data_IF_141492129784
#
_entry.id   IF_141492129784
#
_cell.length_a   1.000
_cell.length_b   1.000
_cell.length_c   1.000
_cell.angle_alpha   90.00
_cell.angle_beta   90.00
_cell.angle_gamma   90.00
#
_symmetry.space_group_name_H-M   'P 1'
#
loop_
_entity.id
_entity.type
_entity.pdbx_description
1 polymer ?
#
# COMPACT_ATOMS: atom_id res chain seq x y z
N UNK A 1 13.36 3.26 8.40
CA UNK A 1 11.61 2.45 7.58
C UNK A 1 11.09 3.14 8.33
N UNK A 2 9.41 3.33 8.04
CA UNK A 2 8.69 3.79 8.72
C UNK A 2 7.55 3.13 9.15
N UNK A 3 6.92 3.69 10.31
CA UNK A 3 5.79 2.60 10.85
C UNK A 3 4.74 3.19 10.02
N UNK A 4 3.42 2.11 10.40
CA UNK A 4 2.29 2.30 9.01
C UNK A 4 1.71 3.52 9.21
N UNK A 5 1.61 4.51 10.59
CA UNK A 5 0.96 5.48 10.28
C UNK A 5 1.82 6.33 9.16
N UNK A 6 3.15 6.46 9.13
CA UNK A 6 3.55 7.23 7.97
C UNK A 6 3.30 6.44 6.63
N UNK A 7 3.10 5.69 6.61
CA UNK A 7 2.91 5.31 5.20
C UNK A 7 1.66 5.97 4.95
N UNK A 8 0.67 5.58 5.34
CA UNK A 8 -0.96 5.98 5.30
C UNK A 8 -0.66 7.39 4.89
N UNK A 9 -0.61 8.30 5.92
CA UNK A 9 -0.19 9.93 5.82
C UNK A 9 1.13 10.22 4.38
N UNK A 10 1.85 9.54 4.31
CA UNK A 10 2.60 9.76 2.90
C UNK A 10 1.77 9.28 1.73
N UNK A 11 0.73 8.15 1.93
CA UNK A 11 0.14 7.76 0.69
C UNK A 11 -0.92 8.93 0.16
N UNK A 12 -1.49 9.56 1.40
CA UNK A 12 -2.68 10.11 1.48
C UNK A 12 -2.46 11.90 0.75
N UNK A 13 -1.35 12.16 1.60
CA UNK A 13 -0.06 13.65 0.71
C UNK A 13 0.45 13.88 -0.27
N UNK A 14 1.21 12.90 -0.63
CA UNK A 14 1.88 12.64 -1.55
C UNK A 14 2.11 11.52 -2.78
N UNK A 15 1.30 10.18 -2.09
CA UNK A 15 1.60 8.85 -3.01
C UNK A 15 2.48 8.66 -2.77
N UNK A 16 2.97 6.92 -3.48
CA UNK A 16 3.85 6.10 -3.48
C UNK A 16 3.49 5.33 -3.44
N UNK A 17 4.52 4.32 -3.07
CA UNK A 17 4.52 3.14 -3.36
C UNK A 17 4.97 2.14 -2.08
N UNK A 18 4.17 1.19 -1.24
CA UNK A 18 5.62 0.89 -0.15
C UNK A 18 5.30 -0.62 0.19
N UNK A 19 6.25 -0.99 0.96
CA UNK A 19 6.09 -2.77 1.13
C UNK A 19 6.85 -2.79 2.71
N UNK A 20 6.46 -4.22 3.03
CA UNK A 20 7.49 -4.31 4.34
C UNK A 20 8.54 -4.90 4.01
N UNK A 21 9.93 -4.74 4.75
CA UNK A 21 11.20 -5.48 4.83
C UNK A 21 10.80 -6.82 4.83
N UNK A 22 9.92 -7.69 5.49
CA UNK A 22 9.54 -8.61 5.47
C UNK A 22 8.79 -9.40 4.84
N UNK A 23 8.42 -8.59 3.48
CA UNK A 23 7.58 -9.36 3.10
C UNK A 23 8.10 -10.50 1.66
N UNK A 24 7.75 -11.81 1.58
CA UNK A 24 8.68 -12.65 0.81
C UNK A 24 8.64 -12.33 -0.50
N UNK A 25 7.57 -11.94 -1.19
CA UNK A 25 7.36 -11.25 -2.47
C UNK A 25 8.39 -10.59 -3.09
N UNK A 26 8.88 -10.13 -4.33
CA UNK A 26 9.45 -9.70 -5.09
C UNK A 26 8.29 -8.48 -5.81
N UNK A 27 8.65 -7.25 -5.68
CA UNK A 27 7.85 -6.32 -6.44
C UNK A 27 6.54 -6.36 -6.22
N UNK A 28 6.10 -6.66 -4.71
CA UNK A 28 4.81 -6.75 -4.01
C UNK A 28 4.78 -5.38 -3.42
N UNK A 29 3.72 -4.26 -3.17
CA UNK A 29 3.79 -3.19 -2.61
C UNK A 29 2.50 -2.66 -2.92
N UNK A 30 1.83 -1.91 -1.48
CA UNK A 30 0.74 -1.62 -1.64
C UNK A 30 0.92 0.00 -1.96
N UNK A 31 -0.75 0.64 -3.04
CA UNK A 31 -0.85 1.93 -3.58
C UNK A 31 -1.90 2.84 -3.07
N UNK A 32 -2.07 3.90 -2.93
CA UNK A 32 -3.30 4.64 -2.77
C UNK A 32 -4.16 5.11 -4.39
N UNK A 33 -5.22 3.90 -4.60
CA UNK A 33 -5.86 4.27 -5.57
C UNK A 33 -6.97 5.61 -5.53
N UNK A 34 -6.73 6.91 -6.22
CA UNK A 34 -7.84 7.93 -6.08
C UNK A 34 -8.77 7.45 -7.27
N UNK A 35 -10.01 7.69 -6.58
CA UNK A 35 -11.19 7.54 -7.83
C UNK A 35 -10.70 9.07 -9.20
N UNK A 36 -11.19 8.74 -9.69
CA UNK A 36 -11.26 9.41 -11.17
C UNK A 36 -12.40 8.82 -12.15
N UNK A 37 -13.09 10.10 -12.82
CA UNK A 37 -14.12 9.34 -13.69
C UNK A 37 -14.61 8.35 -14.70
N UNK A 38 -13.30 7.22 -14.29
CA UNK A 38 -14.00 5.99 -14.80
C UNK A 38 -13.88 5.07 -13.77
N UNK A 39 -13.53 5.57 -12.78
CA UNK A 39 -13.46 4.48 -11.36
C UNK A 39 -14.66 4.50 -11.40
N UNK A 40 -15.16 3.07 -10.68
CA UNK A 40 -16.46 2.60 -10.29
C UNK A 40 -16.04 3.60 -8.59
N UNK A 41 -15.54 2.85 -8.00
CA UNK A 41 -15.17 3.66 -6.73
C UNK A 41 -15.13 5.09 -6.47
N UNK A 42 -16.07 5.56 -5.37
CA UNK A 42 -15.96 6.96 -5.17
C UNK A 42 -15.60 7.29 -4.16
N UNK A 43 -14.57 6.65 -3.79
CA UNK A 43 -13.91 6.87 -2.48
C UNK A 43 -12.43 6.20 -2.67
N UNK A 44 -11.09 6.92 -2.03
CA UNK A 44 -9.92 6.27 -2.18
C UNK A 44 -9.67 5.14 -1.53
N UNK A 45 -8.87 4.50 -2.12
CA UNK A 45 -8.71 2.83 -1.19
C UNK A 45 -7.38 2.53 -1.84
N UNK A 46 -6.47 1.43 -0.99
CA UNK A 46 -5.69 0.81 -0.98
C UNK A 46 -5.55 -0.61 -1.42
N UNK A 47 -4.64 -0.67 -2.70
CA UNK A 47 -4.89 -1.80 -3.52
C UNK A 47 -3.06 -2.80 -2.82
N UNK A 48 -3.06 -3.38 -3.56
CA UNK A 48 -1.60 -4.42 -3.00
C UNK A 48 -1.98 -5.26 -4.65
N UNK A 49 -0.19 -4.98 -4.95
CA UNK A 49 0.42 -5.95 -6.14
C UNK A 49 0.71 -7.19 -5.47
N UNK A 50 0.62 -8.23 -6.42
CA UNK A 50 0.74 -9.34 -5.69
C UNK A 50 1.95 -9.97 -6.00
N UNK A 51 2.56 -10.91 -5.61
CA UNK A 51 3.69 -11.49 -6.44
C UNK A 51 3.64 -11.87 -7.46
N UNK A 52 2.70 -12.37 -7.84
CA UNK A 52 1.98 -12.84 -9.17
C UNK A 52 1.36 -11.83 -10.28
N UNK A 53 1.45 -10.63 -9.84
CA UNK A 53 1.36 -9.08 -10.34
C UNK A 53 0.14 -8.54 -10.83
N UNK A 54 -0.88 -9.87 -10.06
CA UNK A 54 -2.47 -9.43 -9.71
C UNK A 54 -3.07 -7.78 -8.64
N UNK A 55 -3.66 -6.84 -8.75
CA UNK A 55 -3.87 -5.97 -8.04
C UNK A 55 -5.41 -6.13 -7.78
N UNK A 56 -5.00 -6.31 -6.30
CA UNK A 56 -6.21 -7.09 -5.73
C UNK A 56 -6.35 -5.95 -3.83
N UNK A 57 -7.94 -5.32 -3.61
CA UNK A 57 -8.29 -4.67 -2.49
C UNK A 57 -7.29 -5.41 -1.12
N UNK A 58 -6.74 -4.25 -0.47
CA UNK A 58 -5.90 -4.47 0.40
C UNK A 58 -6.35 -4.24 1.99
N UNK A 59 -6.47 -5.04 2.67
CA UNK A 59 -6.85 -5.17 4.40
C UNK A 59 -5.45 -5.02 5.37
N UNK A 60 -5.29 -4.06 5.92
CA UNK A 60 -4.02 -4.34 6.79
C UNK A 60 -4.39 -5.25 7.74
N UNK A 61 -3.54 -5.98 8.08
CA UNK A 61 -3.81 -7.26 9.21
C UNK A 61 -3.05 -6.65 10.28
N UNK A 62 -3.44 -6.97 11.43
CA UNK A 62 -2.77 -6.25 13.08
C UNK A 62 -1.36 -5.93 12.79
N UNK A 63 -0.63 -7.18 12.69
CA UNK A 63 1.05 -7.41 12.04
C UNK A 63 1.00 -6.31 11.32
N UNK A 64 0.45 -6.22 10.07
CA UNK A 64 1.08 -4.67 9.24
C UNK A 64 0.86 -3.73 10.11
N UNK A 65 0.00 -3.04 10.30
CA UNK A 65 -0.46 -2.00 11.10
C UNK A 65 0.26 -1.60 12.12
N UNK A 66 1.05 -2.78 12.90
CA UNK A 66 2.26 -2.49 14.16
C UNK A 66 3.41 -2.68 13.75
N UNK A 67 4.04 -2.85 12.44
CA UNK A 67 5.22 -2.89 11.79
C UNK A 67 5.87 -1.41 11.93
N UNK A 68 7.42 -1.81 12.36
CA UNK A 68 8.15 -0.82 11.89
C UNK A 68 8.92 -0.79 11.17
N UNK A 69 9.06 -1.40 9.44
CA UNK A 69 9.75 -1.97 9.12
C UNK A 69 9.49 -1.68 7.56
N UNK A 70 8.20 -0.94 7.31
CA UNK A 70 7.73 -0.53 5.72
C UNK A 70 8.77 0.90 5.13
N UNK A 71 9.14 0.88 3.71
CA UNK A 71 9.36 1.63 3.17
C UNK A 71 9.30 1.78 1.93
N UNK A 72 9.51 2.48 1.16
CA UNK A 72 8.94 2.85 -0.16
C UNK A 72 9.94 2.67 -0.95
N UNK A 73 8.85 2.09 -1.63
CA UNK A 73 9.64 1.29 -2.83
C UNK A 73 9.14 2.00 -4.48
N UNK A 74 9.82 1.58 -5.57
CA UNK A 74 9.37 2.36 -6.71
C UNK A 74 8.50 1.69 -7.76
#
# INVERSE_FOLDING_TARGET
MFDFGDVVKKMKYRGGRFARAGWNGKNMYIELQRPDEHSKMTLPYIFMKTVQGDLVPWLASQTDMLADDWMEVE
#
